data_IF_597910122774
#
_entry.id   IF_597910122774
#
_cell.length_a   1.000
_cell.length_b   1.000
_cell.length_c   1.000
_cell.angle_alpha   90.00
_cell.angle_beta   90.00
_cell.angle_gamma   90.00
#
_symmetry.space_group_name_H-M   'P 1'
#
loop_
_entity.id
_entity.type
_entity.pdbx_description
1 polymer ?
#
# COMPACT_ATOMS: atom_id res chain seq x y z
N UNK A 1 -16.91 -19.32 -3.46
CA UNK A 1 -16.65 -17.87 -3.12
C UNK A 1 -16.43 -16.95 -4.02
N UNK A 2 -17.15 -15.59 -3.67
CA UNK A 2 -17.42 -14.27 -4.46
C UNK A 2 -16.47 -13.55 -4.00
N UNK A 3 -15.56 -13.02 -4.87
CA UNK A 3 -14.34 -11.70 -4.66
C UNK A 3 -14.90 -10.42 -4.20
N UNK A 4 -14.97 -9.64 -3.38
CA UNK A 4 -15.31 -8.82 -2.53
C UNK A 4 -14.29 -7.76 -2.84
N UNK A 5 -14.95 -6.79 -3.71
CA UNK A 5 -13.88 -5.16 -3.82
C UNK A 5 -14.44 -4.36 -2.88
N UNK A 6 -12.61 -3.99 -2.21
CA UNK A 6 -12.87 -3.33 -1.24
C UNK A 6 -11.93 -1.78 -1.80
N UNK A 7 -12.83 -0.96 -1.54
CA UNK A 7 -11.82 0.06 -2.30
C UNK A 7 -11.52 0.96 -1.83
N UNK A 8 -10.01 1.74 -1.49
CA UNK A 8 -9.58 2.59 -1.23
C UNK A 8 -10.22 4.11 -1.62
N UNK A 9 -10.51 4.92 0.05
CA UNK A 9 -10.87 6.30 -0.11
C UNK A 9 -10.20 7.15 -1.36
N UNK A 10 -10.95 7.90 -2.43
CA UNK A 10 -10.20 8.64 -3.29
C UNK A 10 -8.76 9.26 -3.14
N UNK A 11 -8.61 9.88 -1.84
CA UNK A 11 -7.86 10.96 -0.81
C UNK A 11 -7.19 10.19 0.12
N UNK A 12 -6.77 8.80 0.31
CA UNK A 12 -6.66 8.01 1.41
C UNK A 12 -5.36 6.90 0.67
N UNK A 13 -4.54 7.39 -0.42
CA UNK A 13 -3.68 7.15 -0.41
C UNK A 13 -2.31 6.33 0.10
N UNK A 14 -2.24 6.92 0.91
CA UNK A 14 -1.89 6.85 2.62
C UNK A 14 -2.24 5.50 3.22
N UNK A 15 -3.41 4.65 2.70
CA UNK A 15 -4.09 3.43 3.39
C UNK A 15 -4.02 2.26 2.20
N UNK A 16 -3.40 2.98 0.79
CA UNK A 16 -3.12 1.95 0.05
C UNK A 16 -1.96 1.04 -0.44
N UNK A 17 -1.91 -0.16 -0.11
CA UNK A 17 -1.09 -1.22 0.54
C UNK A 17 -0.19 -1.53 -0.81
N UNK A 18 -0.92 -1.17 -2.15
CA UNK A 18 0.41 -1.15 -3.48
C UNK A 18 1.16 0.19 -3.61
N UNK A 19 0.52 0.67 -2.85
CA UNK A 19 1.35 2.44 -2.90
C UNK A 19 2.61 2.76 -2.07
N UNK A 20 2.09 1.64 -0.65
CA UNK A 20 2.89 1.87 0.39
C UNK A 20 4.65 0.46 0.02
N UNK A 21 3.79 -0.85 -0.80
CA UNK A 21 5.29 -1.27 -0.94
C UNK A 21 5.67 -0.93 -2.10
N UNK A 22 4.80 -0.31 -3.24
CA UNK A 22 6.02 0.75 -4.56
C UNK A 22 6.68 1.59 -3.90
N UNK A 23 6.54 2.16 -2.38
CA UNK A 23 7.97 3.61 -1.56
C UNK A 23 8.88 1.97 -1.31
N UNK A 24 8.68 1.52 -0.42
CA UNK A 24 9.39 0.38 -0.22
C UNK A 24 10.55 0.01 -1.43
N UNK A 25 9.92 -0.59 -2.47
CA UNK A 25 10.65 -0.59 -3.17
C UNK A 25 11.47 0.43 -4.00
N UNK A 26 11.29 1.12 -3.94
CA UNK A 26 11.56 2.55 -4.36
C UNK A 26 13.14 3.02 -3.28
N UNK A 27 12.56 3.12 -1.91
CA UNK A 27 13.91 3.03 -1.24
C UNK A 27 15.02 1.89 -1.23
N UNK A 28 14.68 0.69 -1.05
CA UNK A 28 15.07 -0.42 -0.79
C UNK A 28 15.95 -0.65 -1.71
N UNK A 29 15.45 -1.11 -3.22
CA UNK A 29 16.15 -1.22 -4.54
C UNK A 29 16.48 -0.07 -5.44
N UNK A 30 15.20 0.59 -5.68
CA UNK A 30 15.36 1.75 -6.54
C UNK A 30 15.91 2.81 -6.20
N UNK A 31 16.60 2.87 -4.86
CA UNK A 31 17.42 4.54 -4.83
C UNK A 31 18.54 4.53 -5.04
N UNK A 32 18.41 4.78 -6.59
CA UNK A 32 19.93 4.87 -7.31
C UNK A 32 19.86 4.45 -8.47
N UNK A 33 20.42 5.52 -9.45
CA UNK A 33 20.22 5.48 -10.99
C UNK A 33 20.61 4.17 -11.58
N UNK A 34 19.52 3.72 -12.42
CA UNK A 34 20.04 2.50 -13.08
C UNK A 34 19.54 3.00 -14.38
N UNK A 35 20.69 2.68 -15.52
CA UNK A 35 20.50 3.50 -17.41
C UNK A 35 19.57 2.63 -17.58
N UNK A 36 19.14 1.57 -17.72
CA UNK A 36 18.93 0.59 -18.23
C UNK A 36 17.32 -0.36 -17.71
N UNK A 37 15.99 -0.81 -18.99
CA UNK A 37 15.36 -1.34 -18.40
C UNK A 37 15.60 -2.51 -17.54
N UNK A 38 16.32 -3.50 -18.64
CA UNK A 38 16.54 -4.73 -18.39
C UNK A 38 17.23 -5.03 -16.88
N UNK A 39 18.19 -4.47 -16.36
CA UNK A 39 17.91 -4.15 -15.04
C UNK A 39 17.71 -3.40 -14.22
N UNK A 40 16.77 -2.66 -14.82
CA UNK A 40 15.26 -2.68 -13.24
C UNK A 40 14.24 -3.79 -13.49
N UNK A 41 14.39 -4.16 -14.79
CA UNK A 41 13.30 -5.30 -14.33
C UNK A 41 14.30 -6.43 -13.54
N UNK A 42 15.41 -7.10 -13.59
CA UNK A 42 15.76 -8.13 -13.20
C UNK A 42 15.88 -7.86 -11.76
N UNK A 43 16.22 -6.45 -11.04
CA UNK A 43 16.57 -6.07 -9.77
C UNK A 43 15.09 -6.12 -9.06
N UNK A 44 13.96 -5.82 -9.96
CA UNK A 44 12.98 -5.28 -9.08
C UNK A 44 12.29 -6.62 -9.07
N UNK A 45 12.64 -7.98 -9.87
CA UNK A 45 11.54 -8.85 -9.54
C UNK A 45 12.75 -9.81 -8.75
N UNK A 46 14.23 -9.70 -8.26
CA UNK A 46 15.23 -10.26 -7.34
C UNK A 46 14.69 -9.52 -6.25
N UNK A 47 14.32 -8.46 -6.23
CA UNK A 47 13.73 -7.68 -5.14
C UNK A 47 12.35 -8.31 -4.26
N UNK A 48 11.12 -8.31 -5.28
CA UNK A 48 9.98 -8.86 -5.07
C UNK A 48 10.00 -10.34 -5.22
N UNK A 49 10.62 -11.43 -5.17
CA UNK A 49 10.80 -12.39 -5.07
C UNK A 49 11.21 -12.66 -3.47
N UNK A 50 12.45 -12.07 -3.08
CA UNK A 50 13.27 -11.84 -1.61
C UNK A 50 12.41 -11.02 -0.65
N UNK A 51 11.44 -10.15 -0.76
CA UNK A 51 10.03 -9.30 -0.44
C UNK A 51 8.96 -10.41 0.56
N UNK A 52 8.69 -11.49 -0.87
CA UNK A 52 7.55 -12.22 -0.40
C UNK A 52 8.21 -13.30 0.10
N UNK A 53 9.06 -13.60 0.13
CA UNK A 53 9.54 -15.04 1.45
C UNK A 53 9.85 -14.49 2.56
N UNK A 54 10.32 -13.12 3.08
CA UNK A 54 9.64 -12.64 3.89
C UNK A 54 9.12 -12.33 4.94
N UNK A 55 7.60 -12.92 4.25
CA UNK A 55 6.41 -12.60 5.21
C UNK A 55 5.95 -11.82 6.16
N UNK A 56 6.40 -10.19 5.43
CA UNK A 56 6.36 -9.01 5.59
C UNK A 56 5.72 -8.36 5.70
N UNK A 57 4.64 -8.25 6.87
CA UNK A 57 3.47 -7.44 7.13
C UNK A 57 3.28 -5.77 7.31
N UNK A 58 2.53 -5.01 6.71
CA UNK A 58 2.35 -3.50 7.52
C UNK A 58 1.66 -3.66 8.84
N UNK A 59 2.20 -2.95 9.55
CA UNK A 59 1.78 -2.95 10.95
C UNK A 59 1.28 -1.41 11.04
N UNK A 60 -0.61 -1.67 10.54
CA UNK A 60 -1.41 -0.78 10.36
C UNK A 60 -1.65 -0.27 11.88
N UNK A 61 -1.35 1.77 11.88
CA UNK A 61 -1.44 2.27 12.92
C UNK A 61 -2.71 3.62 12.66
N UNK A 62 -3.11 2.74 11.70
CA UNK A 62 -4.65 3.97 11.97
C UNK A 62 -5.71 2.59 12.36
N UNK A 63 -7.11 2.76 12.98
CA UNK A 63 -7.30 1.86 13.49
C UNK A 63 -9.13 2.42 13.24
N UNK A 64 -10.09 1.25 13.25
CA UNK A 64 -11.26 1.39 12.63
C UNK A 64 -12.05 2.92 14.15
N UNK A 65 -11.01 2.85 15.26
CA UNK A 65 -11.59 3.95 16.00
C UNK A 65 -11.14 4.93 15.68
N UNK A 66 -9.99 5.47 15.66
CA UNK A 66 -9.33 6.36 14.62
C UNK A 66 -9.92 6.87 13.50
N UNK A 67 -10.55 6.06 12.18
CA UNK A 67 -11.25 6.02 11.18
C UNK A 67 -12.76 7.18 11.71
N UNK A 68 -13.56 6.29 12.55
CA UNK A 68 -14.37 6.59 13.05
C UNK A 68 -14.36 8.20 13.58
N UNK A 69 -13.68 8.88 14.15
CA UNK A 69 -13.35 9.82 14.42
C UNK A 69 -12.71 11.14 13.10
N UNK A 70 -11.51 10.64 12.52
CA UNK A 70 -11.19 11.52 11.69
C UNK A 70 -12.02 11.38 10.44
N UNK A 71 -12.29 10.86 9.66
CA UNK A 71 -13.48 10.47 8.68
C UNK A 71 -15.22 10.49 9.28
N UNK A 72 -15.47 10.95 10.16
CA UNK A 72 -17.02 11.53 10.52
C UNK A 72 -17.85 12.04 9.52
N UNK A 73 -17.01 13.29 8.99
CA UNK A 73 -17.47 13.70 7.56
C UNK A 73 -18.15 12.49 6.67
N UNK A 74 -17.54 11.61 6.25
CA UNK A 74 -17.72 10.32 5.58
C UNK A 74 -18.67 9.16 5.94
N UNK A 75 -19.25 9.17 7.08
CA UNK A 75 -19.92 8.25 7.81
C UNK A 75 -21.71 8.80 7.27
N UNK A 76 -22.36 7.70 7.19
CA UNK A 76 -23.92 8.11 7.52
C UNK A 76 -24.60 8.87 8.18
N UNK A 77 -24.81 10.03 8.06
CA UNK A 77 -26.04 10.41 9.26
C UNK A 77 -27.47 10.02 9.21
N UNK A 78 -27.37 9.02 10.10
CA UNK A 78 -28.96 8.76 9.72
C UNK A 78 -29.78 10.19 10.32
N UNK A 79 -31.24 11.02 9.48
CA UNK A 79 -31.80 11.84 9.65
C UNK A 79 -32.75 11.04 10.68
N UNK A 80 -33.25 11.25 12.29
CA UNK A 80 -33.80 10.66 12.67
C UNK A 80 -35.38 11.49 11.93
#
# INVERSE_FOLDING_TARGET
DRFEFVYTPKHGSWLNMAEIELNVLTGQCLNRRIDNIPIIRRETDAWQNHRNNLNAKINWQFTTNKARIKLKRLYPTYEM
#
